data_IF_737460662192
#
_entry.id   IF_737460662192
#
_cell.length_a   1.000
_cell.length_b   1.000
_cell.length_c   1.000
_cell.angle_alpha   90.00
_cell.angle_beta   90.00
_cell.angle_gamma   90.00
#
_symmetry.space_group_name_H-M   'P 1'
#
loop_
_entity.id
_entity.type
_entity.pdbx_description
1 polymer ?
#
# COMPACT_ATOMS: atom_id res chain seq x y z
N UNK A 1 -7.34 -21.62 6.22
CA UNK A 1 -8.25 -22.64 7.16
C UNK A 1 -7.24 -23.63 8.40
N UNK A 2 -7.10 -23.60 9.35
CA UNK A 2 -6.18 -24.79 9.81
C UNK A 2 -7.62 -25.64 10.97
N UNK A 3 -7.81 -26.77 10.32
CA UNK A 3 -9.30 -27.56 11.38
C UNK A 3 -8.25 -27.95 11.94
N UNK A 4 -7.59 -29.21 12.65
CA UNK A 4 -6.75 -29.83 13.45
C UNK A 4 -5.62 -29.13 14.09
N UNK A 5 -5.25 -29.78 15.12
CA UNK A 5 -3.86 -29.43 15.67
C UNK A 5 -3.01 -30.53 15.08
N UNK A 6 -2.97 -31.77 14.10
CA UNK A 6 -2.28 -32.61 13.31
C UNK A 6 -1.99 -31.73 11.92
N UNK A 7 -2.54 -30.17 11.48
CA UNK A 7 -2.72 -29.49 10.65
C UNK A 7 -0.84 -28.90 10.32
N UNK A 8 -0.67 -28.82 9.03
CA UNK A 8 1.10 -28.07 8.97
C UNK A 8 1.41 -26.90 9.61
N UNK A 9 2.29 -26.46 10.04
CA UNK A 9 2.40 -25.34 10.73
C UNK A 9 2.80 -24.16 9.26
N UNK A 10 3.06 -24.77 7.98
CA UNK A 10 3.93 -24.00 7.54
C UNK A 10 2.91 -23.93 6.24
N UNK A 11 2.11 -22.73 5.64
CA UNK A 11 1.34 -22.91 4.30
C UNK A 11 1.91 -21.98 2.84
N UNK A 12 2.57 -22.62 2.15
CA UNK A 12 2.97 -21.60 0.52
C UNK A 12 1.83 -21.28 -0.05
N UNK A 13 2.24 -19.58 -0.61
CA UNK A 13 1.50 -19.31 -1.56
C UNK A 13 2.47 -18.94 -2.54
N UNK A 14 2.16 -19.40 -4.15
CA UNK A 14 2.77 -18.78 -4.98
C UNK A 14 2.32 -17.50 -5.57
N UNK A 15 2.88 -16.40 -5.00
CA UNK A 15 2.76 -15.37 -5.35
C UNK A 15 3.71 -14.51 -6.82
N UNK A 16 4.36 -15.01 -7.39
CA UNK A 16 5.19 -14.47 -8.46
C UNK A 16 4.95 -15.48 -9.18
N UNK A 17 3.67 -15.92 -9.99
CA UNK A 17 3.59 -16.60 -11.51
C UNK A 17 4.67 -16.55 -12.87
N UNK A 18 5.18 -16.97 -13.53
CA UNK A 18 5.46 -17.21 -14.58
C UNK A 18 6.65 -15.85 -15.02
N UNK A 19 6.64 -14.54 -14.22
CA UNK A 19 7.29 -13.48 -15.26
C UNK A 19 8.14 -13.10 -14.35
N UNK A 20 8.51 -13.54 -13.49
CA UNK A 20 10.04 -13.51 -12.97
C UNK A 20 9.89 -12.66 -11.87
N UNK A 21 9.05 -12.19 -11.44
CA UNK A 21 8.66 -11.38 -9.96
C UNK A 21 9.26 -11.40 -8.85
N UNK A 22 9.70 -10.71 -8.27
CA UNK A 22 10.73 -11.26 -6.61
C UNK A 22 9.96 -10.93 -5.60
N UNK A 23 10.06 -11.20 -4.08
CA UNK A 23 8.95 -10.97 -3.42
C UNK A 23 10.22 -10.24 -2.01
N UNK A 24 9.83 -9.14 -1.50
CA UNK A 24 10.39 -8.32 -0.50
C UNK A 24 10.26 -8.40 0.66
N UNK A 25 10.28 -8.98 1.78
CA UNK A 25 9.90 -8.69 2.67
C UNK A 25 10.43 -7.24 3.92
N UNK A 26 9.17 -6.91 4.67
CA UNK A 26 9.84 -5.75 5.18
C UNK A 26 9.81 -5.71 6.49
N UNK A 27 10.18 -4.90 7.75
CA UNK A 27 10.52 -5.56 9.24
C UNK A 27 9.56 -5.28 10.05
N UNK A 28 8.08 -4.68 9.52
CA UNK A 28 6.51 -5.25 9.56
C UNK A 28 5.81 -6.50 9.39
N UNK A 29 6.89 -7.33 8.63
CA UNK A 29 6.05 -8.78 7.67
C UNK A 29 5.27 -8.58 6.89
N UNK A 30 4.73 -7.22 6.56
CA UNK A 30 4.83 -6.96 4.95
C UNK A 30 5.27 -7.32 3.73
N UNK A 31 5.07 -7.73 2.81
CA UNK A 31 6.05 -8.32 2.05
C UNK A 31 5.23 -7.27 0.49
N UNK A 32 6.10 -6.90 -0.35
CA UNK A 32 5.78 -6.56 -1.84
C UNK A 32 6.12 -7.16 -2.98
N UNK A 33 5.82 -7.54 -3.83
CA UNK A 33 5.96 -8.19 -4.95
C UNK A 33 6.28 -7.18 -5.77
N UNK A 34 7.12 -7.12 -6.54
CA UNK A 34 8.46 -6.44 -7.15
C UNK A 34 8.97 -7.15 -9.06
N UNK A 35 8.28 -6.40 -9.80
CA UNK A 35 8.68 -6.85 -11.27
C UNK A 35 10.49 -6.82 -11.37
N UNK A 36 10.30 -7.59 -12.59
CA UNK A 36 12.04 -7.51 -13.41
C UNK A 36 12.64 -6.06 -13.30
N UNK A 37 11.96 -5.21 -13.40
CA UNK A 37 12.10 -4.22 -13.98
C UNK A 37 12.14 -3.29 -12.47
N UNK A 38 11.72 -3.70 -11.62
CA UNK A 38 11.63 -3.22 -10.06
C UNK A 38 9.94 -2.37 -9.66
N UNK A 39 9.17 -2.78 -11.01
CA UNK A 39 7.41 -1.84 -10.76
C UNK A 39 7.15 -3.08 -9.79
N UNK A 40 6.13 -2.14 -9.11
CA UNK A 40 5.23 -2.70 -7.79
C UNK A 40 4.44 -3.57 -8.54
N UNK A 41 3.79 -4.77 -8.58
CA UNK A 41 3.07 -5.75 -8.94
C UNK A 41 2.14 -6.01 -7.94
N UNK A 42 1.90 -5.69 -6.71
CA UNK A 42 0.96 -6.27 -5.36
C UNK A 42 1.76 -6.52 -3.94
N UNK A 43 0.95 -6.50 -3.17
CA UNK A 43 2.12 -6.83 -1.47
C UNK A 43 0.91 -7.89 -0.75
N UNK A 44 1.23 -8.11 0.07
CA UNK A 44 0.25 -9.02 1.35
C UNK A 44 1.33 -8.41 2.25
N UNK A 45 -0.14 -8.14 3.31
CA UNK A 45 -0.40 -7.43 4.83
C UNK A 45 0.43 -8.59 5.82
N UNK A 46 1.06 -7.80 6.52
CA UNK A 46 2.04 -9.00 8.04
C UNK A 46 0.69 -9.63 8.21
N UNK A 47 1.50 -10.99 8.35
CA UNK A 47 0.53 -12.26 8.39
C UNK A 47 -0.37 -12.04 9.76
N UNK A 48 -1.28 -12.52 9.89
CA UNK A 48 -2.16 -12.70 11.39
C UNK A 48 -2.84 -13.97 11.25
N UNK A 49 -3.47 -14.55 12.03
CA UNK A 49 -4.35 -15.76 13.09
C UNK A 49 -4.92 -15.69 13.57
N UNK A 50 -5.42 -16.12 13.73
CA UNK A 50 -6.38 -16.46 15.32
C UNK A 50 -7.39 -18.02 15.30
N UNK A 51 -7.52 -18.21 16.61
CA UNK A 51 -7.75 -19.30 16.88
C UNK A 51 -9.68 -19.30 17.19
N UNK A 52 -10.19 -20.16 17.00
CA UNK A 52 -11.91 -20.40 17.09
C UNK A 52 -12.45 -19.28 18.83
N UNK A 53 -11.70 -19.28 19.32
CA UNK A 53 -12.01 -18.26 20.61
C UNK A 53 -11.69 -16.91 20.22
N UNK A 54 -10.98 -16.87 19.10
CA UNK A 54 -10.69 -15.16 18.67
C UNK A 54 -9.06 -14.87 19.15
N UNK A 55 -8.47 -16.36 20.38
CA UNK A 55 -7.02 -15.62 20.61
C UNK A 55 -6.22 -15.80 19.23
N UNK A 56 -5.25 -14.65 19.40
CA UNK A 56 -4.21 -14.21 18.36
C UNK A 56 -3.24 -15.47 18.74
N UNK A 57 -2.62 -16.19 17.42
CA UNK A 57 -1.43 -17.46 16.79
C UNK A 57 -0.90 -16.54 16.66
N UNK A 58 0.31 -16.86 16.74
CA UNK A 58 2.11 -16.36 16.42
C UNK A 58 2.23 -17.01 15.14
N UNK A 59 2.35 -15.90 14.03
CA UNK A 59 2.53 -15.91 13.06
C UNK A 59 3.55 -15.06 11.87
N UNK A 60 4.04 -15.57 11.34
CA UNK A 60 5.14 -14.84 10.33
C UNK A 60 5.31 -15.20 8.96
N UNK A 61 5.60 -14.31 7.88
CA UNK A 61 6.22 -15.08 6.62
C UNK A 61 7.99 -15.37 6.43
N UNK A 62 7.84 -15.98 5.65
CA UNK A 62 9.46 -16.65 4.92
C UNK A 62 9.58 -16.62 3.77
N UNK A 63 9.94 -15.63 2.66
CA UNK A 63 10.22 -15.63 1.30
C UNK A 63 11.16 -16.42 1.10
N UNK A 64 10.92 -17.56 0.12
CA UNK A 64 11.32 -18.60 -0.25
C UNK A 64 11.41 -19.15 -1.72
N UNK A 65 12.81 -18.40 -2.79
CA UNK A 65 12.19 -17.80 -4.35
C UNK A 65 11.37 -16.79 -4.48
N UNK A 66 10.71 -17.12 -5.51
CA UNK A 66 9.44 -16.36 -5.73
C UNK A 66 7.97 -17.06 -4.80
N UNK A 67 8.08 -17.89 -3.96
CA UNK A 67 7.30 -18.28 -3.06
C UNK A 67 7.04 -17.50 -1.61
N UNK A 68 5.88 -17.41 -1.34
CA UNK A 68 5.54 -16.68 0.23
C UNK A 68 5.25 -17.76 0.85
N UNK A 69 5.93 -17.93 1.96
CA UNK A 69 5.17 -18.96 3.18
C UNK A 69 4.52 -18.71 4.51
N UNK A 70 3.66 -18.71 4.74
CA UNK A 70 3.25 -17.83 5.71
C UNK A 70 2.97 -19.00 7.03
N UNK A 71 3.76 -18.86 8.06
CA UNK A 71 4.20 -19.64 8.93
C UNK A 71 3.25 -19.65 10.45
N UNK A 72 1.98 -20.66 10.60
CA UNK A 72 1.29 -20.64 11.78
C UNK A 72 2.06 -21.47 13.05
N UNK A 73 2.29 -20.69 14.04
CA UNK A 73 2.84 -21.70 15.26
C UNK A 73 2.08 -22.29 16.34
N UNK A 74 0.87 -22.89 15.64
CA UNK A 74 -0.05 -23.17 16.64
C UNK A 74 -0.39 -25.19 17.19
N UNK A 75 1.37 -25.15 16.85
CA UNK A 75 2.34 -26.60 17.50
C UNK A 75 2.55 -26.45 19.40
N UNK A 76 2.91 -25.19 19.13
CA UNK A 76 3.46 -24.92 20.09
C UNK A 76 2.23 -23.49 21.18
N UNK A 77 1.54 -24.37 21.55
CA UNK A 77 0.26 -23.94 22.62
C UNK A 77 -0.50 -24.88 22.52
N UNK A 78 -2.07 -24.28 23.54
CA UNK A 78 -3.18 -24.83 23.42
C UNK A 78 -4.35 -23.81 22.68
N UNK A 79 -4.57 -24.04 21.58
CA UNK A 79 -5.50 -23.31 20.65
C UNK A 79 -6.61 -23.88 20.13
N UNK A 80 -7.90 -23.17 20.56
CA UNK A 80 -9.21 -23.86 19.97
C UNK A 80 -8.93 -24.10 17.85
N UNK A 81 -9.65 -24.35 17.65
CA UNK A 81 -9.61 -25.45 15.65
C UNK A 81 -11.15 -24.96 15.68
N UNK A 82 -11.51 -24.50 14.49
CA UNK A 82 -10.07 -23.72 13.73
C UNK A 82 -9.50 -22.49 13.48
N UNK A 83 -8.15 -22.41 13.54
CA UNK A 83 -7.63 -21.66 13.71
C UNK A 83 -7.89 -20.95 12.22
N UNK A 84 -8.31 -19.33 12.03
CA UNK A 84 -8.44 -18.85 10.83
C UNK A 84 -7.06 -18.06 10.61
N UNK A 85 -6.21 -18.27 9.35
CA UNK A 85 -4.59 -17.51 8.83
C UNK A 85 -4.64 -17.70 7.49
N UNK A 86 -5.13 -16.16 6.98
CA UNK A 86 -5.59 -15.85 5.50
C UNK A 86 -4.71 -14.85 5.27
N UNK A 87 -3.35 -15.04 3.91
CA UNK A 87 -2.50 -13.88 3.99
C UNK A 87 -3.60 -12.99 3.11
N UNK A 88 -3.48 -11.80 3.34
CA UNK A 88 -4.67 -10.56 2.65
C UNK A 88 -3.59 -10.19 1.60
N UNK A 89 -4.14 -10.22 0.39
CA UNK A 89 -3.21 -10.07 -1.06
C UNK A 89 -3.75 -8.89 -0.96
N UNK A 90 -2.92 -7.72 -0.84
CA UNK A 90 -3.08 -6.33 -1.02
C UNK A 90 -2.79 -6.13 -2.41
N UNK A 91 -4.14 -6.27 -3.49
CA UNK A 91 -3.83 -5.71 -5.37
C UNK A 91 -4.46 -4.42 -4.71
N UNK A 92 -4.47 -3.45 -4.70
CA UNK A 92 -5.28 -2.33 -4.78
C UNK A 92 -4.92 -1.27 -3.76
N UNK A 93 -4.10 -0.83 -3.87
CA UNK A 93 -4.04 0.07 -2.42
C UNK A 93 -4.90 1.85 -2.82
N UNK A 94 -5.37 1.80 -4.25
CA UNK A 94 -6.37 2.67 -3.98
C UNK A 94 -7.93 2.09 -4.25
N UNK A 95 -8.65 2.38 -3.44
CA UNK A 95 -10.50 1.15 -4.26
C UNK A 95 -10.59 1.74 -6.00
N UNK A 96 -10.13 3.53 -6.23
CA UNK A 96 -10.53 3.81 -6.85
C UNK A 96 -9.72 5.25 -7.32
N UNK A 97 -9.25 5.33 -9.10
CA UNK A 97 -8.88 6.58 -9.25
C UNK A 97 -9.92 7.29 -10.63
N UNK A 98 -10.39 8.24 -10.60
CA UNK A 98 -10.76 9.04 -11.50
C UNK A 98 -10.05 10.25 -11.88
N UNK A 99 -10.66 10.87 -13.06
CA UNK A 99 -10.15 12.33 -13.51
C UNK A 99 -11.22 13.44 -13.57
N UNK A 100 -11.26 14.23 -12.65
CA UNK A 100 -12.59 14.91 -13.55
C UNK A 100 -11.93 16.55 -13.53
N UNK A 101 -12.15 17.84 -13.74
CA UNK A 101 -11.86 18.97 -14.01
C UNK A 101 -12.31 20.01 -13.05
N UNK A 102 -11.19 21.18 -12.64
CA UNK A 102 -10.95 21.63 -11.32
C UNK A 102 -10.25 22.75 -11.73
N UNK A 103 -10.36 24.37 -11.68
CA UNK A 103 -9.91 25.28 -12.51
C UNK A 103 -9.83 24.98 -14.33
N UNK A 104 -10.69 24.34 -14.74
CA UNK A 104 -10.38 24.31 -16.09
C UNK A 104 -8.99 23.66 -16.41
N UNK A 105 -8.45 22.43 -15.40
CA UNK A 105 -7.49 21.38 -15.77
C UNK A 105 -7.63 20.23 -14.81
N UNK A 106 -7.28 18.91 -15.40
CA UNK A 106 -7.08 17.95 -14.88
C UNK A 106 -6.89 17.87 -13.18
N UNK A 107 -7.90 17.63 -12.82
CA UNK A 107 -7.63 16.66 -11.24
C UNK A 107 -7.86 15.01 -10.87
N UNK A 108 -6.88 14.73 -10.57
CA UNK A 108 -6.60 13.11 -10.74
C UNK A 108 -7.02 13.08 -8.98
N UNK A 109 -8.03 11.99 -8.78
CA UNK A 109 -9.08 12.06 -7.64
C UNK A 109 -8.59 10.56 -7.18
N UNK A 110 -8.17 10.36 -6.08
CA UNK A 110 -7.42 8.81 -5.43
C UNK A 110 -8.03 8.41 -4.51
N UNK A 111 -8.76 7.42 -4.05
CA UNK A 111 -9.29 6.78 -3.33
C UNK A 111 -8.44 5.83 -1.97
N UNK A 112 -7.95 5.86 -1.08
CA UNK A 112 -7.28 4.85 -0.49
C UNK A 112 -8.61 3.66 -0.27
N UNK A 113 -8.05 2.74 -0.42
CA UNK A 113 -8.53 1.36 -0.47
C UNK A 113 -8.57 0.59 1.23
N UNK A 114 -9.21 0.15 2.21
CA UNK A 114 -9.30 -0.24 3.19
C UNK A 114 -7.68 -0.98 3.47
N UNK A 115 -7.09 -0.86 3.03
CA UNK A 115 -5.35 -1.72 2.71
C UNK A 115 -4.50 -0.46 2.51
N UNK A 116 -4.66 0.64 1.48
CA UNK A 116 -3.83 1.91 1.49
C UNK A 116 -3.99 2.77 2.52
N UNK A 117 -5.65 2.58 3.50
CA UNK A 117 -5.48 2.90 4.56
C UNK A 117 -4.40 2.67 5.54
N UNK A 118 -4.91 1.16 5.47
CA UNK A 118 -3.86 0.29 6.89
C UNK A 118 -2.39 0.29 7.18
N UNK A 119 -1.78 1.00 5.31
CA UNK A 119 -0.32 1.77 5.51
C UNK A 119 -0.05 2.43 6.52
N UNK A 120 -0.84 3.37 6.96
CA UNK A 120 -0.47 4.79 7.83
C UNK A 120 -0.07 4.31 8.94
N UNK A 121 -0.05 2.70 9.60
CA UNK A 121 0.04 2.05 10.79
C UNK A 121 1.68 1.97 11.26
N UNK A 122 2.40 2.11 9.84
CA UNK A 122 4.01 1.98 9.99
C UNK A 122 4.54 3.12 9.27
N UNK A 123 5.83 3.49 9.59
CA UNK A 123 6.64 3.96 8.21
C UNK A 123 6.97 3.10 7.27
N UNK A 124 7.04 1.98 7.01
CA UNK A 124 7.21 1.63 6.13
C UNK A 124 6.32 1.47 5.10
N UNK A 125 4.64 1.26 5.84
CA UNK A 125 3.52 1.16 5.14
C UNK A 125 3.21 2.97 4.40
N UNK A 126 3.80 4.19 5.13
CA UNK A 126 4.11 5.28 4.07
C UNK A 126 5.05 5.44 3.54
N UNK A 127 6.13 4.86 3.35
CA UNK A 127 6.55 4.29 2.62
C UNK A 127 6.03 3.94 0.99
N UNK A 128 5.58 2.62 1.01
CA UNK A 128 4.43 2.16 0.41
C UNK A 128 3.55 2.90 -0.24
N UNK A 129 2.61 3.51 0.54
CA UNK A 129 1.56 4.53 -0.22
C UNK A 129 2.89 5.72 -0.94
N UNK A 130 3.51 5.86 -0.43
CA UNK A 130 3.92 6.76 -1.48
C UNK A 130 4.85 6.35 -2.69
N UNK A 131 5.43 5.36 -3.13
CA UNK A 131 6.25 4.61 -3.71
C UNK A 131 5.10 3.98 -4.74
N UNK A 132 4.65 2.96 -4.29
CA UNK A 132 3.76 2.03 -5.03
C UNK A 132 2.87 2.40 -5.30
N UNK A 133 2.22 2.97 -4.00
CA UNK A 133 1.32 3.96 -4.75
C UNK A 133 1.16 4.91 -6.06
N UNK A 134 2.42 6.01 -5.84
CA UNK A 134 2.47 6.42 -7.05
C UNK A 134 2.44 5.75 -8.56
N UNK A 135 3.25 4.54 -7.90
CA UNK A 135 3.00 3.56 -9.17
C UNK A 135 2.22 3.40 -9.88
N UNK A 136 1.04 2.44 -8.90
CA UNK A 136 -0.26 1.97 -9.01
C UNK A 136 -1.09 3.46 -9.83
N UNK A 137 -0.93 4.80 -9.23
CA UNK A 137 -2.27 5.92 -9.93
C UNK A 137 -1.13 6.33 -11.49
N UNK A 138 0.23 5.91 -11.35
CA UNK A 138 0.75 6.24 -12.68
C UNK A 138 0.21 5.37 -13.58
N UNK A 139 -0.06 3.56 -13.88
CA UNK A 139 -0.69 2.67 -14.07
C UNK A 139 -1.47 2.83 -14.10
N UNK A 140 -2.33 2.86 -13.49
CA UNK A 140 -3.89 2.85 -13.52
C UNK A 140 -5.05 3.10 -14.79
N UNK A 141 -4.53 3.98 -15.42
CA UNK A 141 -5.26 3.90 -16.98
C UNK A 141 -4.33 5.49 -17.75
N UNK A 142 -4.58 5.48 -19.34
CA UNK A 142 -4.11 6.36 -20.20
C UNK A 142 -4.62 7.73 -19.52
N UNK A 143 -5.57 7.84 -19.29
CA UNK A 143 -6.40 9.03 -19.21
C UNK A 143 -6.02 9.85 -17.59
N UNK A 144 -5.49 8.71 -16.41
CA UNK A 144 -5.23 9.59 -15.14
C UNK A 144 -3.67 9.59 -15.33
N UNK A 145 -2.96 8.58 -16.18
CA UNK A 145 -1.45 9.52 -16.55
C UNK A 145 -1.17 10.48 -17.01
N UNK A 146 -2.12 10.68 -18.15
CA UNK A 146 -2.08 11.97 -18.71
C UNK A 146 -2.61 13.34 -17.73
N UNK A 147 -3.42 13.20 -17.09
CA UNK A 147 -3.72 14.01 -15.34
C UNK A 147 -2.73 14.08 -14.61
N UNK A 148 -1.75 12.93 -14.40
CA UNK A 148 -0.74 13.40 -13.65
C UNK A 148 1.01 13.73 -14.11
N UNK A 149 0.43 14.75 -15.11
CA UNK A 149 1.66 15.05 -15.99
C UNK A 149 2.51 16.46 -15.83
N UNK A 150 2.34 16.84 -14.36
CA UNK A 150 2.82 18.17 -13.79
C UNK A 150 3.68 17.50 -12.08
N UNK A 151 4.81 18.28 -12.01
CA UNK A 151 5.68 17.56 -10.48
C UNK A 151 5.12 18.38 -9.51
N UNK A 152 4.11 19.34 -10.10
CA UNK A 152 3.07 19.60 -8.43
C UNK A 152 2.24 18.21 -8.16
N UNK A 153 2.14 17.76 -8.93
CA UNK A 153 1.17 16.60 -8.56
C UNK A 153 1.87 15.60 -8.07
N UNK A 154 3.08 15.36 -7.99
CA UNK A 154 3.62 14.06 -7.62
C UNK A 154 4.07 14.64 -5.76
N UNK A 155 4.25 16.37 -5.80
CA UNK A 155 4.36 16.79 -4.58
C UNK A 155 3.04 17.01 -4.05
N UNK A 156 1.80 16.68 -4.04
CA UNK A 156 0.48 16.61 -3.95
C UNK A 156 0.41 15.34 -3.30
N UNK A 157 0.90 13.97 -3.86
CA UNK A 157 0.89 12.78 -3.39
C UNK A 157 1.68 12.68 -2.40
N UNK A 158 3.03 12.84 -2.62
CA UNK A 158 3.60 12.96 -1.11
C UNK A 158 3.45 13.78 -0.23
N UNK A 159 2.91 14.56 -0.07
CA UNK A 159 1.95 14.89 0.95
C UNK A 159 0.64 14.30 1.38
N UNK A 160 -0.02 13.82 0.79
CA UNK A 160 -0.96 13.10 0.89
C UNK A 160 -0.30 11.84 1.51
N UNK A 161 0.80 11.36 1.09
CA UNK A 161 1.17 10.07 1.59
C UNK A 161 1.63 9.63 2.65
N UNK A 162 2.35 11.19 3.12
CA UNK A 162 3.10 11.46 4.56
C UNK A 162 2.08 11.99 5.51
N UNK A 163 0.61 11.98 4.95
CA UNK A 163 -0.39 13.18 5.48
C UNK A 163 -1.38 11.90 6.24
N UNK A 164 -2.19 12.11 7.06
CA UNK A 164 -2.70 11.31 7.60
C UNK A 164 -4.05 10.14 7.08
N UNK A 165 -4.21 9.25 7.39
CA UNK A 165 -5.48 8.31 6.35
C UNK A 165 -6.50 8.72 6.46
N UNK A 166 -7.01 9.99 7.23
CA UNK A 166 -8.69 10.16 7.60
C UNK A 166 -8.45 11.70 6.56
N UNK A 167 -7.66 11.95 5.91
CA UNK A 167 -7.49 13.38 4.76
C UNK A 167 -8.58 12.68 3.42
N UNK A 168 -9.44 11.65 3.56
CA UNK A 168 -9.94 11.15 2.54
C UNK A 168 -9.87 10.78 1.20
N UNK A 169 -10.50 11.02 0.24
CA UNK A 169 -10.48 11.16 -1.08
C UNK A 169 -9.04 12.65 -1.24
N UNK A 170 -7.85 11.69 -2.09
CA UNK A 170 -6.19 12.35 -2.36
C UNK A 170 -7.04 13.28 -4.13
N UNK A 171 -7.02 14.60 -3.83
CA UNK A 171 -6.76 15.57 -4.73
C UNK A 171 -5.77 16.03 -5.63
N UNK A 172 -5.71 15.50 -6.41
CA UNK A 172 -4.09 15.97 -7.07
C UNK A 172 -4.40 17.06 -8.56
N UNK A 173 -4.31 18.47 -8.39
CA UNK A 173 -4.62 19.42 -8.90
C UNK A 173 -3.63 20.23 -9.50
N UNK A 174 -4.03 20.19 -11.18
CA UNK A 174 -2.59 20.12 -11.66
C UNK A 174 -2.80 22.14 -12.01
N UNK A 175 -3.70 22.61 -11.52
CA UNK A 175 -3.32 23.77 -11.80
C UNK A 175 -2.60 24.41 -10.75
N UNK A 176 -2.07 23.92 -9.78
CA UNK A 176 -1.74 24.47 -8.47
C UNK A 176 0.19 24.43 -9.69
N UNK A 177 0.68 25.77 -9.06
CA UNK A 177 2.22 25.69 -9.62
C UNK A 177 2.88 24.76 -8.95
N UNK A 178 3.93 24.73 -9.85
CA UNK A 178 5.13 23.65 -9.11
C UNK A 178 5.98 24.52 -7.62
N UNK A 179 6.26 23.40 -6.98
CA UNK A 179 7.08 24.38 -6.36
C UNK A 179 8.67 24.34 -6.11
N UNK A 180 9.23 25.52 -5.83
CA UNK A 180 10.31 25.39 -6.40
C UNK A 180 11.42 24.90 -4.73
N UNK A 181 10.77 25.25 -3.83
CA UNK A 181 11.22 24.62 -2.33
C UNK A 181 10.58 23.35 -2.18
N UNK A 182 10.81 22.58 -0.91
CA UNK A 182 10.69 21.29 -0.75
C UNK A 182 8.68 21.61 -0.77
N UNK A 183 7.65 20.17 -0.86
CA UNK A 183 6.77 20.56 -0.80
C UNK A 183 6.61 20.72 0.83
N UNK A 184 7.26 20.33 1.68
CA UNK A 184 6.58 20.42 3.03
C UNK A 184 6.87 21.87 3.87
N UNK A 185 7.40 22.74 3.15
CA UNK A 185 8.01 24.57 3.51
C UNK A 185 6.64 24.51 3.69
N UNK A 186 6.05 25.70 4.91
CA UNK A 186 5.06 26.30 5.08
C UNK A 186 3.17 25.17 5.28
N UNK A 187 3.55 23.64 5.32
CA UNK A 187 2.79 22.38 5.30
C UNK A 187 1.66 22.63 6.48
N UNK A 188 1.92 22.91 7.32
CA UNK A 188 1.03 23.55 8.25
C UNK A 188 0.11 24.64 8.25
N UNK A 189 0.46 25.39 6.90
CA UNK A 189 -0.34 26.77 6.63
C UNK A 189 -1.31 26.32 5.83
N UNK A 190 -0.57 26.04 4.49
CA UNK A 190 -1.51 25.19 3.69
C UNK A 190 -1.55 23.86 3.12
N UNK A 191 -1.18 22.96 3.97
CA UNK A 191 -2.49 21.61 3.94
C UNK A 191 -2.19 21.16 2.57
N UNK A 192 -1.24 21.07 1.98
CA UNK A 192 -0.93 20.41 0.62
C UNK A 192 -1.61 21.20 -0.47
N UNK A 193 -2.36 22.59 -0.17
CA UNK A 193 -2.96 23.38 -0.80
C UNK A 193 -2.36 24.46 -1.21
N UNK A 194 -1.19 24.93 -1.45
CA UNK A 194 -0.26 25.90 -2.37
C UNK A 194 -0.86 26.78 -3.58
N UNK A 195 -0.87 27.69 -3.64
CA UNK A 195 -1.33 28.82 -4.19
C UNK A 195 -0.14 29.09 -4.96
N UNK A 196 1.15 29.62 -4.23
CA UNK A 196 2.51 29.74 -4.75
C UNK A 196 3.58 29.08 -4.76
N UNK A 197 4.84 29.12 -5.69
CA UNK A 197 6.25 28.03 -6.24
C UNK A 197 6.52 28.33 -4.56
N UNK A 198 6.95 29.09 -4.12
CA UNK A 198 8.13 29.81 -2.87
C UNK A 198 6.90 30.32 -1.57
N UNK A 199 6.14 30.24 -1.72
CA UNK A 199 5.77 31.12 0.05
C UNK A 199 4.47 30.38 0.58
N UNK A 200 4.08 30.85 1.72
CA UNK A 200 2.99 30.27 2.88
C UNK A 200 1.40 31.22 2.54
#
# INVERSE_FOLDING_TARGET
MIENADAPTAYEYSIGGADGAALRLFEDGSVAIEGTDGAYLGGVVAPWAYDAAGTPVKTWYEVKGSSLVQVVAHDAGSYAYPIVADPWLGINLFSWITVDSYNSQPRVNLQPSPWGAAQWASIGGQVVMNTAGWDEAWNWNSTVRSGLSKDSQRQQFECHSLGSPFAGTWNLEKFRPNRTVHWSHGVAVHHCNWTTPNQY
#
